data_IF_275314056099
#
_entry.id   IF_275314056099
#
_cell.length_a   1.000
_cell.length_b   1.000
_cell.length_c   1.000
_cell.angle_alpha   90.00
_cell.angle_beta   90.00
_cell.angle_gamma   90.00
#
_symmetry.space_group_name_H-M   'P 1'
#
loop_
_entity.id
_entity.type
_entity.pdbx_description
1 polymer ?
#
# COMPACT_ATOMS: atom_id res chain seq x y z
N UNK A 1 57.47 16.40 -52.78
CA UNK A 1 57.58 15.69 -51.73
C UNK A 1 57.62 16.38 -50.51
N UNK A 2 57.19 17.21 -49.89
CA UNK A 2 56.75 17.71 -47.95
C UNK A 2 55.70 18.22 -48.03
N UNK A 3 54.88 17.90 -46.89
CA UNK A 3 54.41 18.35 -45.77
C UNK A 3 53.38 17.41 -45.07
N UNK A 4 54.37 17.76 -44.01
CA UNK A 4 53.41 17.74 -42.42
C UNK A 4 53.08 18.85 -42.20
N UNK A 5 51.36 18.48 -41.64
CA UNK A 5 51.15 19.23 -40.46
C UNK A 5 49.84 18.85 -40.01
N UNK A 6 49.62 18.23 -39.33
CA UNK A 6 49.23 18.77 -37.69
C UNK A 6 47.95 19.83 -38.00
N UNK A 7 46.51 18.98 -37.64
CA UNK A 7 45.70 19.95 -37.46
C UNK A 7 45.22 19.35 -35.66
N UNK A 8 46.01 20.01 -35.15
CA UNK A 8 45.30 19.51 -33.39
C UNK A 8 44.49 20.93 -33.07
N UNK A 9 43.79 20.28 -32.21
CA UNK A 9 42.63 21.38 -31.27
C UNK A 9 42.23 22.94 -31.93
N UNK A 10 40.97 22.74 -32.16
CA UNK A 10 39.78 23.47 -31.53
C UNK A 10 38.97 23.64 -30.95
N UNK A 11 38.91 23.51 -29.55
CA UNK A 11 37.88 23.24 -28.57
C UNK A 11 37.83 24.38 -27.86
N UNK A 12 36.08 24.47 -27.33
CA UNK A 12 35.62 25.99 -26.77
C UNK A 12 35.73 27.18 -27.91
N UNK A 13 34.54 27.54 -28.12
CA UNK A 13 33.28 28.21 -27.16
C UNK A 13 32.10 28.14 -27.68
N UNK A 14 31.20 27.72 -27.62
CA UNK A 14 29.83 27.85 -27.72
C UNK A 14 28.86 27.95 -26.44
N UNK A 15 28.95 28.87 -25.43
CA UNK A 15 28.09 28.53 -24.35
C UNK A 15 26.31 28.55 -24.89
N UNK A 16 26.08 27.77 -25.11
CA UNK A 16 24.34 27.06 -24.99
C UNK A 16 24.41 26.33 -23.17
N UNK A 17 23.21 26.55 -22.83
CA UNK A 17 22.90 25.54 -21.83
C UNK A 17 22.72 24.57 -22.12
N UNK A 18 23.57 23.60 -22.73
CA UNK A 18 22.88 21.91 -23.00
C UNK A 18 22.91 21.33 -21.33
N UNK A 19 21.62 21.45 -21.29
CA UNK A 19 21.31 20.57 -20.20
C UNK A 19 22.25 19.17 -20.19
N UNK A 20 23.52 18.82 -19.83
CA UNK A 20 24.13 17.64 -19.97
C UNK A 20 23.73 16.62 -19.31
N UNK A 21 23.90 15.75 -20.34
CA UNK A 21 22.70 14.51 -20.05
C UNK A 21 23.17 13.62 -18.90
N UNK A 22 22.13 13.23 -17.83
CA UNK A 22 22.81 12.52 -16.80
C UNK A 22 23.18 11.66 -17.41
N UNK A 23 24.38 10.87 -16.75
CA UNK A 23 25.11 9.93 -16.57
C UNK A 23 25.01 9.01 -15.42
N UNK A 24 24.56 7.80 -15.82
CA UNK A 24 23.83 6.86 -14.73
C UNK A 24 25.26 5.87 -14.41
N UNK A 25 25.28 5.12 -12.93
CA UNK A 25 26.51 4.19 -12.29
C UNK A 25 25.24 3.55 -11.23
N UNK A 26 25.88 2.19 -11.43
CA UNK A 26 25.67 1.60 -9.98
C UNK A 26 26.58 0.87 -9.26
N UNK A 27 26.18 0.42 -8.04
CA UNK A 27 27.19 -0.18 -7.24
C UNK A 27 27.50 -1.49 -7.75
N UNK A 28 28.41 -2.89 -7.74
CA UNK A 28 28.37 -3.96 -8.47
C UNK A 28 27.92 -4.87 -7.01
N UNK A 29 27.13 -4.84 -6.10
CA UNK A 29 26.65 -5.85 -4.94
C UNK A 29 25.52 -5.56 -5.22
N UNK A 30 24.66 -7.13 -5.28
CA UNK A 30 23.37 -7.48 -5.38
C UNK A 30 22.87 -6.84 -3.81
N UNK A 31 23.36 -6.88 -2.75
CA UNK A 31 22.46 -6.94 -1.43
C UNK A 31 22.44 -5.42 -1.21
N UNK A 32 23.18 -4.25 -1.43
CA UNK A 32 23.15 -3.17 -0.98
C UNK A 32 23.50 -2.47 -2.24
N UNK A 33 22.69 -2.14 -3.21
CA UNK A 33 22.24 -1.08 -4.86
C UNK A 33 22.46 0.29 -4.25
N UNK A 34 23.15 0.72 -4.87
CA UNK A 34 23.08 1.94 -5.07
C UNK A 34 23.53 2.67 -6.71
N UNK A 35 22.43 2.94 -6.74
CA UNK A 35 22.18 3.64 -8.16
C UNK A 35 22.57 5.41 -8.29
N UNK A 36 23.63 5.82 -8.95
CA UNK A 36 24.00 7.05 -8.87
C UNK A 36 23.71 7.49 -10.12
N UNK A 37 22.92 8.97 -9.98
CA UNK A 37 22.68 9.60 -11.24
C UNK A 37 23.53 11.19 -11.38
N UNK A 38 24.63 11.22 -12.16
CA UNK A 38 25.36 12.13 -12.03
C UNK A 38 24.86 13.42 -13.12
N UNK A 39 25.14 14.73 -12.80
CA UNK A 39 24.87 15.89 -13.33
C UNK A 39 26.09 16.73 -13.20
N UNK A 40 26.28 17.92 -13.96
CA UNK A 40 27.53 18.87 -13.98
C UNK A 40 28.04 18.87 -12.35
N UNK A 41 26.76 19.71 -11.53
CA UNK A 41 26.95 20.47 -10.58
C UNK A 41 26.31 19.55 -9.69
N UNK A 42 25.46 18.58 -9.47
CA UNK A 42 25.08 17.81 -8.90
C UNK A 42 25.02 16.24 -8.71
N UNK A 43 24.69 15.57 -7.40
CA UNK A 43 24.42 14.04 -8.23
C UNK A 43 23.23 13.38 -7.25
N UNK A 44 22.40 12.21 -7.37
CA UNK A 44 21.32 11.58 -6.58
C UNK A 44 22.38 10.36 -6.54
N UNK A 45 22.31 9.87 -5.15
CA UNK A 45 22.69 8.63 -4.99
C UNK A 45 21.61 7.82 -4.08
N UNK A 46 20.93 7.18 -5.05
CA UNK A 46 19.64 5.93 -4.64
C UNK A 46 20.02 4.69 -4.03
N UNK A 47 19.72 4.75 -2.60
CA UNK A 47 19.86 3.40 -1.78
C UNK A 47 18.96 2.68 -2.29
N UNK A 48 18.90 0.89 -2.81
CA UNK A 48 17.71 0.46 -3.40
C UNK A 48 17.95 -0.41 -2.07
N UNK A 49 16.78 -0.75 -1.55
CA UNK A 49 16.51 -2.36 -0.83
C UNK A 49 15.23 -3.12 -1.66
N UNK A 50 14.84 -4.09 -0.98
CA UNK A 50 14.07 -5.18 -1.34
C UNK A 50 12.92 -4.97 -0.58
N UNK A 51 11.36 -5.02 -1.37
CA UNK A 51 10.68 -4.64 -0.86
C UNK A 51 9.51 -6.41 -1.15
N UNK A 52 9.12 -6.81 0.02
CA UNK A 52 8.76 -8.48 0.43
C UNK A 52 7.23 -7.95 0.51
N UNK A 53 6.30 -8.77 0.07
CA UNK A 53 5.23 -9.11 0.43
C UNK A 53 4.67 -9.91 -0.09
N UNK A 54 3.60 -10.77 -0.12
CA UNK A 54 2.93 -12.24 -0.12
C UNK A 54 2.06 -11.65 -2.27
N UNK A 55 2.17 -10.79 -1.82
CA UNK A 55 2.04 -10.29 -3.14
C UNK A 55 3.17 -10.44 -4.20
N UNK A 56 4.42 -10.18 -4.29
CA UNK A 56 5.41 -10.37 -5.16
C UNK A 56 6.96 -9.48 -4.23
N UNK A 57 7.53 -9.25 -4.82
CA UNK A 57 9.16 -8.84 -4.57
C UNK A 57 9.21 -7.61 -5.75
N UNK A 58 9.89 -6.73 -5.49
CA UNK A 58 10.67 -5.39 -5.95
C UNK A 58 11.60 -4.38 -5.26
N UNK A 59 11.74 -3.85 -6.23
CA UNK A 59 12.77 -2.57 -5.64
C UNK A 59 12.05 -1.91 -4.83
N UNK A 60 12.71 -1.08 -3.31
CA UNK A 60 12.81 0.13 -2.87
C UNK A 60 13.49 1.01 -3.00
N UNK A 61 13.40 2.23 -2.85
CA UNK A 61 14.16 3.37 -2.76
C UNK A 61 13.63 3.67 -1.09
N UNK A 62 15.01 3.36 -0.24
CA UNK A 62 15.17 3.20 1.21
C UNK A 62 15.62 4.57 1.69
N UNK A 63 16.49 5.48 0.91
CA UNK A 63 16.95 6.60 0.77
C UNK A 63 17.60 7.20 -0.71
N UNK A 64 16.97 8.49 -0.95
CA UNK A 64 18.14 9.75 -1.71
C UNK A 64 19.13 10.34 -1.39
N UNK A 65 20.28 10.38 -1.21
CA UNK A 65 20.85 11.75 -1.08
C UNK A 65 21.28 12.41 -2.02
N UNK A 66 21.35 13.57 -1.93
CA UNK A 66 21.54 14.83 -2.91
C UNK A 66 23.17 15.56 -2.57
N UNK A 67 23.78 14.98 -3.59
CA UNK A 67 25.44 15.18 -4.01
C UNK A 67 25.68 16.00 -4.39
N UNK A 68 26.31 17.46 -3.29
CA UNK A 68 26.78 18.76 -4.86
C UNK A 68 28.13 18.70 -4.82
N UNK A 69 28.45 19.17 -6.10
CA UNK A 69 29.97 19.22 -6.59
C UNK A 69 30.93 20.29 -5.62
N UNK A 70 31.88 19.36 -5.04
CA UNK A 70 33.11 20.84 -4.33
C UNK A 70 34.09 21.17 -5.24
N UNK A 71 34.21 20.29 -5.89
CA UNK A 71 35.40 20.52 -7.50
C UNK A 71 35.08 19.09 -8.22
N UNK A 72 36.26 18.95 -9.65
CA UNK A 72 36.04 18.46 -10.64
C UNK A 72 35.80 17.28 -10.13
N UNK A 73 36.44 16.49 -9.35
CA UNK A 73 36.66 15.04 -9.13
C UNK A 73 35.91 15.02 -7.85
N UNK A 74 34.86 15.13 -6.96
CA UNK A 74 34.36 15.12 -5.77
C UNK A 74 33.25 16.10 -5.47
N UNK A 75 32.09 15.07 -5.41
CA UNK A 75 30.87 15.29 -4.77
C UNK A 75 30.40 14.66 -3.64
N UNK A 76 30.35 15.72 -2.19
CA UNK A 76 29.45 15.17 -0.93
C UNK A 76 28.24 15.92 -1.20
N UNK A 77 27.45 14.81 0.15
CA UNK A 77 26.13 14.63 0.61
C UNK A 77 25.70 14.64 2.03
N UNK A 78 24.78 14.23 2.38
CA UNK A 78 24.89 14.40 3.65
C UNK A 78 25.38 12.78 4.48
N UNK A 79 25.06 11.21 3.91
CA UNK A 79 25.50 9.81 3.99
C UNK A 79 26.61 9.89 3.11
N UNK A 80 26.53 10.25 1.94
CA UNK A 80 27.53 9.89 0.67
C UNK A 80 28.64 10.81 -0.21
N UNK A 81 29.88 10.53 -0.38
CA UNK A 81 29.95 11.37 -1.36
C UNK A 81 30.91 10.17 -2.95
N UNK A 82 30.97 11.07 -3.69
CA UNK A 82 31.40 10.29 -5.06
C UNK A 82 33.01 10.98 -5.04
N UNK A 83 34.24 10.42 -5.48
CA UNK A 83 35.42 11.05 -5.69
C UNK A 83 35.93 10.39 -6.87
N UNK A 84 36.42 10.60 -7.29
CA UNK A 84 37.01 10.11 -9.05
C UNK A 84 38.54 9.70 -8.48
N UNK A 85 38.82 8.42 -8.06
CA UNK A 85 40.51 7.72 -8.33
C UNK A 85 41.42 7.62 -9.03
N UNK A 86 42.23 7.69 -9.08
CA UNK A 86 43.45 7.21 -10.77
C UNK A 86 42.89 7.08 -11.47
N UNK A 87 41.74 5.63 -11.14
CA UNK A 87 41.62 4.66 -12.47
C UNK A 87 40.13 4.23 -12.13
N UNK A 88 39.31 5.30 -11.46
CA UNK A 88 38.09 4.96 -10.93
C UNK A 88 37.56 5.82 -10.19
N UNK A 89 35.77 6.00 -11.01
CA UNK A 89 35.02 6.41 -10.11
C UNK A 89 34.42 6.06 -9.05
N UNK A 90 34.28 6.27 -7.38
CA UNK A 90 34.10 5.51 -6.54
C UNK A 90 32.51 6.42 -5.60
N UNK A 91 31.72 5.33 -5.13
CA UNK A 91 30.99 6.12 -3.91
C UNK A 91 31.30 5.47 -2.54
N UNK A 92 31.17 6.48 -1.97
CA UNK A 92 32.07 5.85 -0.18
C UNK A 92 30.89 6.36 0.83
N UNK A 93 30.47 5.63 1.53
CA UNK A 93 29.50 6.27 2.83
C UNK A 93 30.31 6.42 3.74
N UNK A 94 31.62 5.74 3.86
CA UNK A 94 32.47 6.59 5.01
C UNK A 94 34.32 5.90 4.55
N UNK A 95 34.80 6.40 5.50
CA UNK A 95 36.36 6.11 5.16
C UNK A 95 36.87 4.30 4.87
N UNK A 96 35.46 3.48 5.10
CA UNK A 96 35.91 2.27 5.31
C UNK A 96 34.86 1.35 4.33
N UNK A 97 33.69 2.38 3.92
CA UNK A 97 32.78 1.97 3.14
C UNK A 97 32.48 2.50 1.40
N UNK A 98 33.29 1.40 0.72
CA UNK A 98 33.43 2.24 -0.50
C UNK A 98 33.10 1.41 -1.86
N UNK A 99 32.58 1.73 -2.93
CA UNK A 99 32.22 0.60 -3.83
C UNK A 99 32.55 1.23 -5.29
N UNK A 100 33.26 0.50 -5.73
CA UNK A 100 33.19 1.36 -7.39
C UNK A 100 32.01 1.21 -8.43
N UNK A 101 31.83 2.27 -8.62
CA UNK A 101 30.89 2.74 -10.26
C UNK A 101 30.87 2.33 -11.05
N UNK A 102 29.89 1.56 -12.15
CA UNK A 102 29.99 0.98 -12.80
C UNK A 102 29.03 2.12 -13.50
N UNK A 103 28.93 2.24 -15.06
CA UNK A 103 28.28 2.42 -15.84
C UNK A 103 26.71 1.67 -16.30
N UNK A 104 26.08 2.70 -16.17
CA UNK A 104 24.44 1.17 -16.03
C UNK A 104 23.64 1.83 -17.52
N UNK A 105 23.31 1.96 -18.12
CA UNK A 105 21.63 2.07 -19.35
C UNK A 105 21.03 2.76 -18.57
N UNK A 106 20.31 4.17 -19.52
CA UNK A 106 19.87 4.82 -18.78
C UNK A 106 18.21 3.88 -18.59
N UNK A 107 17.85 3.19 -19.74
CA UNK A 107 16.59 2.11 -19.19
C UNK A 107 16.79 1.30 -18.05
N UNK A 108 17.44 0.77 -17.88
CA UNK A 108 17.45 -0.10 -16.84
C UNK A 108 17.69 0.43 -15.42
N UNK A 109 18.44 1.89 -15.23
CA UNK A 109 18.14 2.70 -14.15
C UNK A 109 16.77 3.00 -13.85
N UNK A 110 16.12 3.67 -15.11
CA UNK A 110 14.78 4.14 -14.84
C UNK A 110 13.48 3.09 -14.88
N UNK A 111 14.00 2.25 -14.97
CA UNK A 111 12.94 0.81 -15.05
C UNK A 111 12.65 0.08 -13.84
N UNK A 112 13.82 0.57 -13.04
CA UNK A 112 14.48 0.45 -11.10
C UNK A 112 13.37 1.27 -10.51
N UNK A 113 13.66 2.34 -10.73
CA UNK A 113 13.41 4.10 -9.93
C UNK A 113 11.95 4.01 -10.18
N UNK A 114 11.31 3.58 -11.42
CA UNK A 114 10.07 3.73 -11.77
C UNK A 114 8.75 2.84 -10.90
N UNK A 115 9.84 0.95 -11.38
CA UNK A 115 9.21 0.22 -10.10
C UNK A 115 9.19 0.93 -9.11
N UNK A 116 10.80 1.32 -8.46
CA UNK A 116 9.97 1.32 -6.51
C UNK A 116 9.54 2.42 -6.10
N UNK A 117 9.48 3.70 -7.18
CA UNK A 117 8.23 5.14 -7.30
C UNK A 117 6.63 4.01 -7.39
N UNK A 118 6.96 3.40 -8.19
CA UNK A 118 4.81 2.96 -8.26
C UNK A 118 4.43 2.27 -6.91
N UNK A 119 5.84 0.79 -6.55
CA UNK A 119 5.28 0.53 -5.71
C UNK A 119 4.99 1.27 -4.15
N UNK A 120 5.74 2.03 -3.68
CA UNK A 120 6.28 2.97 -3.03
C UNK A 120 4.80 3.60 -2.87
N UNK A 121 4.07 4.67 -4.44
CA UNK A 121 3.34 4.97 -4.17
C UNK A 121 1.67 4.58 -4.44
N UNK A 122 1.83 3.32 -4.38
CA UNK A 122 0.48 2.10 -4.29
C UNK A 122 0.52 1.80 -2.91
N UNK A 123 1.50 2.15 -1.68
CA UNK A 123 1.40 1.89 -0.59
C UNK A 123 0.89 3.34 0.02
N UNK A 124 1.33 4.84 -0.55
CA UNK A 124 0.83 5.74 0.29
C UNK A 124 -0.90 6.01 -0.37
N UNK A 125 -0.76 5.47 -1.78
CA UNK A 125 -2.16 5.58 -1.88
C UNK A 125 -3.48 4.43 -1.00
N UNK A 126 -2.88 3.57 -0.60
CA UNK A 126 -3.63 2.87 0.32
C UNK A 126 -3.86 3.25 1.58
N UNK A 127 -2.81 3.93 2.04
CA UNK A 127 -2.85 4.88 3.78
C UNK A 127 -3.67 5.66 3.12
N UNK A 128 -3.54 6.46 2.36
CA UNK A 128 -4.29 7.47 2.11
C UNK A 128 -6.08 7.06 2.00
N UNK A 129 -6.06 6.46 1.67
CA UNK A 129 -7.44 5.84 1.51
C UNK A 129 -8.08 5.26 2.39
N UNK A 130 -7.55 4.44 3.14
CA UNK A 130 -7.68 4.24 4.53
C UNK A 130 -7.69 4.93 5.63
N UNK A 131 -6.83 6.41 5.29
CA UNK A 131 -7.46 7.59 6.24
C UNK A 131 -8.65 8.24 6.45
N UNK A 132 -9.14 8.41 4.93
CA UNK A 132 -10.16 8.86 4.68
C UNK A 132 -11.60 8.40 4.63
N UNK A 133 -11.50 6.83 5.05
CA UNK A 133 -12.77 5.83 4.83
C UNK A 133 -12.66 5.23 5.55
N UNK A 134 -13.87 4.24 6.25
CA UNK A 134 -13.83 3.58 7.02
C UNK A 134 -13.63 2.19 6.76
N UNK A 135 -12.30 1.99 6.14
CA UNK A 135 -12.48 0.68 5.57
C UNK A 135 -11.61 -0.02 6.26
N UNK A 136 -11.35 -1.40 6.70
CA UNK A 136 -10.54 -2.21 7.42
C UNK A 136 -9.20 -2.61 6.93
N UNK A 137 -9.01 -2.47 5.23
CA UNK A 137 -8.06 -3.03 4.62
C UNK A 137 -8.27 -2.10 2.77
N UNK A 138 -7.62 -1.83 2.95
CA UNK A 138 -7.40 -1.52 0.95
C UNK A 138 -5.95 -1.99 1.12
N UNK A 139 -5.70 -2.67 0.07
CA UNK A 139 -4.19 -3.77 -0.20
C UNK A 139 -4.03 -2.57 -1.45
N UNK A 140 -2.34 -2.66 -1.22
CA UNK A 140 -1.60 -2.04 -1.82
C UNK A 140 -0.86 -2.76 -3.00
N UNK A 141 -1.42 -3.95 -2.44
CA UNK A 141 -0.94 -5.27 -3.64
C UNK A 141 -1.08 -5.44 -4.60
N UNK A 142 -2.03 -4.58 -5.45
CA UNK A 142 -2.38 -4.14 -6.96
C UNK A 142 -1.39 -3.41 -7.41
N UNK A 143 -0.60 -2.65 -6.81
CA UNK A 143 0.92 -2.25 -7.02
C UNK A 143 1.60 -3.50 -7.92
N UNK A 144 2.08 -4.91 -7.65
CA UNK A 144 2.71 -5.71 -8.26
C UNK A 144 2.30 -5.95 -9.57
N UNK A 145 0.73 -6.15 -9.97
CA UNK A 145 0.24 -6.43 -10.63
C UNK A 145 0.45 -4.93 -11.53
N UNK A 146 -0.05 -4.17 -11.40
CA UNK A 146 0.08 -3.32 -12.04
C UNK A 146 1.50 -2.62 -12.44
N UNK A 147 2.62 -2.99 -12.01
CA UNK A 147 3.91 -2.85 -12.56
C UNK A 147 3.59 -3.82 -13.77
N UNK A 148 3.23 -5.20 -13.58
CA UNK A 148 4.02 -5.94 -14.61
C UNK A 148 2.99 -5.41 -15.56
N UNK A 149 1.68 -4.71 -15.94
CA UNK A 149 1.32 -4.79 -17.00
C UNK A 149 1.50 -3.41 -17.45
N UNK A 150 2.48 -2.45 -17.13
CA UNK A 150 2.30 -1.10 -17.02
C UNK A 150 3.31 -1.08 -18.49
N UNK A 151 2.90 -0.21 -19.70
CA UNK A 151 3.98 0.38 -20.91
C UNK A 151 4.83 1.05 -20.91
N UNK A 152 5.67 0.73 -20.97
CA UNK A 152 6.53 1.99 -20.79
C UNK A 152 7.79 2.19 -19.84
N UNK A 153 7.98 0.95 -19.00
CA UNK A 153 8.33 0.74 -17.88
C UNK A 153 9.94 1.66 -17.80
N UNK A 154 10.50 1.57 -18.92
CA UNK A 154 11.67 2.51 -19.03
C UNK A 154 11.87 4.02 -19.38
N UNK A 155 10.52 4.39 -19.20
CA UNK A 155 10.42 5.70 -19.48
C UNK A 155 11.20 6.60 -18.55
N UNK A 156 11.60 7.98 -18.80
CA UNK A 156 12.63 8.60 -18.36
C UNK A 156 11.72 9.19 -16.16
N UNK A 157 12.71 8.80 -15.70
CA UNK A 157 12.00 8.96 -13.97
C UNK A 157 11.04 10.31 -14.23
N UNK A 158 11.39 11.07 -14.30
CA UNK A 158 9.92 13.02 -14.25
C UNK A 158 9.18 12.72 -14.61
N UNK A 159 9.42 12.02 -16.21
CA UNK A 159 8.29 12.10 -16.57
C UNK A 159 7.28 10.57 -16.86
N UNK A 160 7.21 9.73 -16.07
CA UNK A 160 7.06 8.50 -15.10
C UNK A 160 6.52 8.94 -14.61
N UNK A 161 6.81 9.94 -13.09
CA UNK A 161 6.30 10.55 -12.06
C UNK A 161 5.15 10.90 -12.60
N UNK A 162 5.50 12.30 -12.66
CA UNK A 162 4.26 13.05 -13.62
C UNK A 162 2.79 12.16 -13.86
N UNK A 163 2.98 11.23 -14.98
CA UNK A 163 2.07 9.92 -15.10
C UNK A 163 1.35 9.47 -14.11
N UNK A 164 2.37 8.82 -13.73
CA UNK A 164 2.11 7.75 -12.54
C UNK A 164 1.14 9.12 -11.08
N UNK A 165 1.57 9.76 -10.90
CA UNK A 165 0.76 10.90 -10.29
C UNK A 165 -0.53 10.87 -10.68
N UNK A 166 -0.54 11.88 -11.77
CA UNK A 166 -1.89 12.00 -12.58
C UNK A 166 -2.95 10.36 -12.61
N UNK A 167 -2.58 9.20 -12.95
CA UNK A 167 -2.81 7.99 -13.11
C UNK A 167 -3.10 7.79 -11.17
N UNK A 168 -2.66 7.62 -10.45
CA UNK A 168 -3.00 7.55 -8.75
C UNK A 168 -3.81 8.37 -8.29
N UNK A 169 -4.42 9.68 -8.71
CA UNK A 169 -5.10 11.13 -8.78
C UNK A 169 -6.43 10.36 -9.17
N UNK A 170 -6.59 9.84 -10.69
CA UNK A 170 -7.56 9.20 -11.02
C UNK A 170 -8.24 7.97 -10.01
N UNK A 171 -7.14 6.86 -9.78
CA UNK A 171 -7.66 6.22 -8.70
C UNK A 171 -8.39 6.18 -7.40
N UNK A 172 -7.56 7.32 -6.84
CA UNK A 172 -7.99 8.07 -5.80
C UNK A 172 -9.64 8.76 -5.45
N UNK A 173 -9.66 9.61 -7.10
CA UNK A 173 -10.90 10.38 -7.21
C UNK A 173 -12.30 9.09 -7.69
N UNK A 174 -11.77 8.40 -8.28
CA UNK A 174 -13.12 7.36 -8.49
C UNK A 174 -13.14 6.28 -7.18
N UNK A 175 -12.19 6.17 -6.70
CA UNK A 175 -12.77 5.15 -5.45
C UNK A 175 -13.08 6.23 -4.55
N UNK A 176 -12.64 7.42 -4.46
CA UNK A 176 -13.21 8.34 -3.25
C UNK A 176 -14.50 9.05 -3.33
N UNK A 177 -15.17 9.26 -5.05
CA UNK A 177 -16.44 9.09 -5.49
C UNK A 177 -17.61 8.39 -4.80
N UNK A 178 -17.53 6.82 -4.97
CA UNK A 178 -17.87 5.50 -4.59
C UNK A 178 -18.06 5.59 -3.01
N UNK A 179 -16.83 5.75 -2.33
CA UNK A 179 -17.17 5.53 -0.56
C UNK A 179 -17.73 7.30 -0.04
N UNK A 180 -18.00 8.32 -0.96
CA UNK A 180 -18.26 9.13 -0.52
C UNK A 180 -19.54 9.00 -0.37
N UNK A 181 -19.92 8.40 -1.13
CA UNK A 181 -21.14 8.17 -1.44
C UNK A 181 -22.07 7.38 -0.54
N UNK A 182 -20.94 6.09 -0.10
CA UNK A 182 -21.34 4.95 1.29
C UNK A 182 -21.37 5.75 1.96
N UNK A 183 -20.79 6.67 2.38
CA UNK A 183 -20.78 7.08 3.73
C UNK A 183 -21.73 8.54 3.92
N UNK A 184 -21.95 8.87 3.02
CA UNK A 184 -23.30 9.42 2.81
C UNK A 184 -24.62 8.73 3.08
N UNK A 185 -24.86 7.84 2.66
CA UNK A 185 -26.04 6.59 3.22
C UNK A 185 -26.03 5.96 4.46
N UNK A 186 -24.63 5.99 4.82
CA UNK A 186 -24.02 5.62 6.56
C UNK A 186 -25.01 6.95 7.39
N UNK A 187 -24.14 8.49 6.74
CA UNK A 187 -24.67 9.25 7.85
C UNK A 187 -26.34 9.54 7.46
N UNK A 188 -26.80 8.99 7.20
CA UNK A 188 -28.14 9.18 7.05
C UNK A 188 -29.00 8.41 7.62
N UNK A 189 -28.98 7.00 7.43
CA UNK A 189 -29.23 5.86 8.51
C UNK A 189 -28.75 6.36 9.56
N UNK A 190 -27.64 6.80 10.20
CA UNK A 190 -27.30 7.07 11.78
C UNK A 190 -28.03 8.43 12.13
N UNK A 191 -27.76 9.35 11.34
CA UNK A 191 -28.98 10.58 11.57
C UNK A 191 -30.91 10.49 11.88
N UNK A 192 -31.40 9.11 11.21
CA UNK A 192 -32.36 8.64 10.73
C UNK A 192 -32.81 7.48 11.53
N UNK A 193 -31.83 7.02 12.48
CA UNK A 193 -31.80 5.98 12.95
C UNK A 193 -33.03 5.66 14.09
N UNK A 194 -33.23 6.32 15.06
CA UNK A 194 -34.66 6.61 15.72
C UNK A 194 -35.91 6.23 15.24
N UNK A 195 -36.35 7.18 13.82
CA UNK A 195 -37.54 7.50 13.17
C UNK A 195 -37.44 6.74 11.44
N UNK A 196 -36.47 5.96 11.48
CA UNK A 196 -36.23 5.25 10.04
C UNK A 196 -37.24 4.12 9.69
N UNK A 197 -37.97 4.35 8.81
CA UNK A 197 -39.01 2.95 8.88
C UNK A 197 -38.11 1.24 8.01
N UNK A 198 -38.94 0.36 8.26
CA UNK A 198 -38.10 -0.46 7.97
C UNK A 198 -37.81 -0.73 6.31
N UNK A 199 -38.53 -0.29 5.52
CA UNK A 199 -38.16 -0.23 4.02
C UNK A 199 -37.09 0.86 3.87
N UNK A 200 -37.45 1.81 4.19
CA UNK A 200 -36.38 2.91 3.98
C UNK A 200 -34.96 2.26 4.18
N UNK A 201 -35.00 1.77 5.76
CA UNK A 201 -33.36 1.17 6.14
C UNK A 201 -32.98 -0.13 4.88
N UNK A 202 -34.08 -0.47 4.92
CA UNK A 202 -33.31 -2.27 3.79
C UNK A 202 -33.09 -1.60 2.85
N UNK A 203 -33.46 -0.75 2.39
CA UNK A 203 -33.10 0.10 0.77
C UNK A 203 -31.85 0.33 1.00
N UNK A 204 -31.52 0.98 2.46
CA UNK A 204 -30.70 2.14 2.25
C UNK A 204 -29.32 1.08 2.71
N UNK A 205 -29.57 0.01 3.39
CA UNK A 205 -28.35 -0.78 3.84
C UNK A 205 -28.03 -1.51 2.75
N UNK A 206 -28.85 -2.06 2.03
CA UNK A 206 -28.59 -2.44 1.17
C UNK A 206 -28.00 -2.16 -0.19
N UNK A 207 -27.69 -1.01 -0.22
CA UNK A 207 -27.07 -0.35 -1.12
C UNK A 207 -25.50 0.21 -0.63
N UNK A 208 -25.40 -0.37 0.40
CA UNK A 208 -24.00 -0.29 1.04
C UNK A 208 -23.13 -1.76 0.81
N UNK A 209 -22.17 -1.25 0.75
CA UNK A 209 -21.33 -2.93 0.46
C UNK A 209 -21.28 -3.83 1.32
N UNK A 210 -21.85 -4.73 1.24
CA UNK A 210 -22.12 -5.64 2.53
C UNK A 210 -20.84 -6.98 2.17
N UNK A 211 -19.98 -6.89 1.38
CA UNK A 211 -18.59 -7.37 0.97
C UNK A 211 -17.59 -7.11 2.11
N UNK A 212 -17.41 -8.89 2.71
CA UNK A 212 -16.97 -8.90 3.81
C UNK A 212 -16.70 -8.10 4.73
N UNK A 213 -16.97 -8.56 5.91
CA UNK A 213 -17.31 -7.03 7.03
C UNK A 213 -16.07 -7.31 8.08
N UNK A 214 -14.92 -7.30 7.70
CA UNK A 214 -13.37 -7.29 7.40
C UNK A 214 -13.04 -6.51 6.52
N UNK A 215 -13.41 -5.85 5.68
CA UNK A 215 -12.84 -4.85 5.47
C UNK A 215 -13.55 -3.77 4.84
N UNK A 216 -14.58 -3.62 5.26
CA UNK A 216 -15.26 -2.37 5.28
C UNK A 216 -16.36 -2.40 6.67
N UNK A 217 -16.43 -1.20 6.83
CA UNK A 217 -17.49 -0.73 8.40
C UNK A 217 -18.85 -0.68 8.16
N UNK A 218 -19.22 -0.12 6.68
CA UNK A 218 -20.09 0.73 6.48
C UNK A 218 -21.60 0.41 6.85
N UNK A 219 -22.08 -1.59 6.43
CA UNK A 219 -22.76 -2.30 6.73
C UNK A 219 -23.21 -2.32 7.92
N UNK A 220 -21.79 -2.50 8.44
CA UNK A 220 -22.23 -2.95 10.20
C UNK A 220 -22.70 -1.85 11.30
N UNK A 221 -22.14 -0.68 10.56
CA UNK A 221 -22.35 0.75 11.54
C UNK A 221 -23.53 1.22 10.84
N UNK A 222 -24.02 0.68 9.73
CA UNK A 222 -25.46 1.28 9.81
C UNK A 222 -26.62 0.38 10.49
N UNK A 223 -26.52 -0.91 10.50
CA UNK A 223 -27.23 -1.77 10.73
C UNK A 223 -27.16 -1.57 12.55
N UNK A 224 -25.95 -1.19 13.32
CA UNK A 224 -26.05 -1.22 14.90
C UNK A 224 -26.49 0.23 14.88
N UNK A 225 -26.39 1.15 14.49
CA UNK A 225 -27.09 2.63 14.72
C UNK A 225 -28.60 2.45 14.28
N UNK A 226 -29.16 1.34 13.42
CA UNK A 226 -30.71 1.30 13.34
C UNK A 226 -31.16 0.19 14.64
N UNK A 227 -30.28 -0.98 14.56
CA UNK A 227 -30.73 -1.52 15.41
C UNK A 227 -30.58 -1.43 17.03
N UNK A 228 -29.97 -0.30 17.19
CA UNK A 228 -30.01 0.15 18.54
C UNK A 228 -31.14 1.05 18.85
N UNK A 229 -32.20 1.28 18.03
CA UNK A 229 -33.48 2.44 18.53
C UNK A 229 -34.56 1.22 17.94
N UNK A 230 -34.53 0.29 17.06
CA UNK A 230 -35.66 -0.63 16.35
C UNK A 230 -34.81 -2.35 15.88
N UNK A 231 -34.31 -2.75 17.27
CA UNK A 231 -33.57 -4.07 17.27
C UNK A 231 -34.78 -5.49 16.31
N UNK A 232 -36.33 -5.39 16.42
CA UNK A 232 -37.06 -6.06 15.29
C UNK A 232 -36.34 -5.85 13.72
N UNK A 233 -36.09 -4.83 13.26
CA UNK A 233 -35.46 -5.03 11.60
C UNK A 233 -34.73 -6.02 11.78
N UNK A 234 -33.30 -6.50 12.35
CA UNK A 234 -32.39 -7.17 12.70
C UNK A 234 -32.82 -8.45 11.99
N UNK A 235 -34.10 -9.08 12.90
CA UNK A 235 -34.82 -10.23 12.77
C UNK A 235 -35.33 -10.24 11.55
N UNK A 236 -36.25 -9.00 11.27
CA UNK A 236 -36.75 -9.32 9.46
C UNK A 236 -36.35 -9.17 8.77
N UNK A 237 -34.86 -8.70 8.58
CA UNK A 237 -34.35 -8.77 7.79
C UNK A 237 -33.53 -10.20 7.50
N UNK A 238 -33.13 -10.63 8.55
CA UNK A 238 -32.86 -12.57 8.18
C UNK A 238 -34.07 -13.27 7.51
N UNK A 239 -35.20 -13.09 7.95
CA UNK A 239 -36.57 -13.52 8.49
C UNK A 239 -36.64 -13.46 6.08
N UNK A 240 -36.61 -11.90 5.76
CA UNK A 240 -36.90 -11.31 4.74
C UNK A 240 -35.41 -12.61 3.77
N UNK A 241 -34.50 -12.57 4.11
CA UNK A 241 -32.77 -13.00 3.48
C UNK A 241 -32.07 -13.52 4.40
N UNK A 242 -32.68 -14.92 4.57
CA UNK A 242 -32.19 -16.49 5.00
C UNK A 242 -30.60 -16.29 4.79
N UNK A 243 -29.89 -16.13 3.34
CA UNK A 243 -28.86 -15.99 3.21
C UNK A 243 -27.48 -15.23 3.30
N UNK A 244 -27.94 -14.37 4.25
CA UNK A 244 -27.34 -12.91 4.84
C UNK A 244 -27.50 -13.05 6.41
N UNK A 245 -28.10 -14.49 7.06
CA UNK A 245 -28.05 -14.31 8.61
C UNK A 245 -26.93 -14.47 9.02
N UNK A 246 -25.95 -14.61 8.66
CA UNK A 246 -24.22 -15.04 9.08
C UNK A 246 -24.21 -12.92 9.17
N UNK A 247 -23.60 -12.50 8.13
CA UNK A 247 -23.51 -10.75 7.91
C UNK A 247 -24.44 -10.20 8.78
N UNK A 248 -25.67 -10.50 8.72
CA UNK A 248 -26.54 -9.54 9.53
C UNK A 248 -25.98 -10.02 10.89
N UNK A 249 -26.09 -11.30 11.44
CA UNK A 249 -25.89 -11.59 13.22
C UNK A 249 -24.37 -10.94 13.45
N UNK A 250 -23.25 -11.23 12.81
CA UNK A 250 -22.12 -10.40 12.92
C UNK A 250 -21.84 -8.91 12.95
N UNK A 251 -23.08 -8.35 12.50
CA UNK A 251 -22.81 -7.13 12.04
C UNK A 251 -23.31 -6.32 13.74
N UNK A 252 -24.30 -7.35 15.18
CA UNK A 252 -25.08 -6.64 15.80
C UNK A 252 -24.21 -7.42 17.15
N UNK A 253 -23.62 -8.95 16.80
CA UNK A 253 -23.32 -9.50 18.09
C UNK A 253 -21.91 -8.77 18.84
N UNK A 254 -21.45 -8.06 18.42
CA UNK A 254 -20.03 -7.60 19.31
C UNK A 254 -20.85 -6.08 20.37
N UNK A 255 -22.16 -5.76 19.75
CA UNK A 255 -22.36 -4.81 20.99
C UNK A 255 -23.38 -5.81 22.36
N UNK A 256 -22.70 -5.72 23.66
CA UNK A 256 -23.55 -6.72 24.70
C UNK A 256 -24.96 -5.99 25.02
N UNK A 257 -24.91 -4.50 24.72
CA UNK A 257 -25.78 -3.90 25.25
C UNK A 257 -27.32 -4.12 24.17
N UNK A 258 -27.13 -3.89 22.28
CA UNK A 258 -27.47 -4.77 21.69
C UNK A 258 -28.10 -6.11 21.48
N UNK A 259 -26.96 -6.93 21.99
CA UNK A 259 -27.13 -8.37 22.27
C UNK A 259 -28.52 -8.54 23.29
N UNK A 260 -28.34 -7.52 24.24
CA UNK A 260 -29.18 -8.06 25.65
C UNK A 260 -31.16 -7.49 25.30
N UNK A 261 -31.33 -6.22 23.97
CA UNK A 261 -32.44 -6.11 23.82
C UNK A 261 -32.60 -6.95 22.52
N UNK A 262 -31.79 -7.39 21.27
CA UNK A 262 -32.36 -8.58 20.80
C UNK A 262 -32.82 -9.97 20.89
N UNK A 263 -32.04 -10.31 22.28
CA UNK A 263 -32.81 -11.49 23.25
C UNK A 263 -34.69 -11.42 23.71
N UNK A 264 -34.51 -9.76 24.12
CA UNK A 264 -36.10 -9.49 24.24
C UNK A 264 -37.33 -9.27 23.51
N UNK A 265 -36.96 -9.44 21.84
CA UNK A 265 -37.67 -8.84 20.75
C UNK A 265 -39.02 -10.09 20.61
N UNK A 266 -40.35 -9.72 20.62
CA UNK A 266 -41.20 -10.41 20.39
C UNK A 266 -41.07 -10.90 19.21
N UNK A 267 -42.13 -11.87 19.13
CA UNK A 267 -42.81 -12.18 17.16
C UNK A 267 -41.20 -13.06 16.32
N UNK A 268 -40.37 -12.99 16.80
CA UNK A 268 -39.16 -13.56 15.78
C UNK A 268 -38.38 -15.03 16.66
N UNK A 269 -39.20 -15.62 17.40
CA UNK A 269 -38.90 -16.98 17.68
C UNK A 269 -37.41 -17.67 17.44
N UNK A 270 -37.71 -18.36 15.96
CA UNK A 270 -37.20 -18.92 15.61
C UNK A 270 -35.86 -18.45 15.43
N UNK A 271 -35.66 -17.25 14.40
CA UNK A 271 -34.44 -16.14 14.16
C UNK A 271 -33.76 -15.86 15.28
N UNK A 272 -34.51 -15.51 16.82
CA UNK A 272 -33.76 -15.53 17.53
C UNK A 272 -33.03 -16.29 18.45
N UNK A 273 -33.73 -17.70 18.12
CA UNK A 273 -32.81 -18.96 18.69
C UNK A 273 -31.68 -19.26 17.55
N UNK A 274 -31.86 -18.77 16.65
CA UNK A 274 -30.71 -19.27 16.01
C UNK A 274 -29.25 -17.77 15.67
N UNK A 275 -29.99 -17.04 16.30
CA UNK A 275 -29.25 -15.60 16.53
C UNK A 275 -28.24 -16.20 17.90
N UNK A 276 -29.12 -16.60 18.82
CA UNK A 276 -28.42 -16.91 20.30
C UNK A 276 -27.57 -17.83 19.85
N UNK A 277 -28.02 -18.87 18.66
CA UNK A 277 -27.23 -19.92 19.13
C UNK A 277 -25.78 -19.58 18.21
N UNK A 278 -26.27 -19.03 17.45
CA UNK A 278 -24.35 -18.09 16.94
C UNK A 278 -23.74 -17.58 17.60
N UNK A 279 -24.43 -16.05 18.47
CA UNK A 279 -23.88 -15.98 19.39
C UNK A 279 -22.60 -16.53 20.29
N UNK A 280 -23.43 -17.66 20.65
CA UNK A 280 -22.81 -18.69 21.75
C UNK A 280 -21.56 -18.88 20.85
N UNK A 281 -22.19 -19.72 19.68
CA UNK A 281 -20.90 -20.51 18.98
C UNK A 281 -19.74 -19.37 18.98
N UNK A 282 -19.83 -18.29 18.41
CA UNK A 282 -18.63 -17.24 18.07
C UNK A 282 -17.72 -16.46 19.63
N UNK A 283 -18.76 -16.93 20.60
CA UNK A 283 -18.20 -16.40 21.82
C UNK A 283 -17.01 -17.87 22.23
N UNK A 284 -17.04 -19.04 21.85
CA UNK A 284 -16.21 -20.64 22.22
C UNK A 284 -15.26 -20.21 20.87
N UNK A 285 -15.61 -20.35 19.89
CA UNK A 285 -13.99 -20.11 18.58
C UNK A 285 -12.57 -19.45 19.00
N UNK A 286 -12.57 -17.94 19.89
CA UNK A 286 -11.42 -18.01 20.43
C UNK A 286 -10.51 -18.95 21.21
N UNK A 287 -11.17 -19.71 22.16
CA UNK A 287 -10.93 -20.52 23.36
C UNK A 287 -10.76 -22.29 22.80
N UNK A 288 -11.59 -22.35 21.83
CA UNK A 288 -10.93 -23.64 21.09
C UNK A 288 -10.08 -23.36 19.99
N UNK A 289 -9.64 -22.51 19.61
CA UNK A 289 -8.70 -22.26 18.77
C UNK A 289 -7.39 -22.28 19.64
N UNK A 290 -7.04 -21.28 20.63
CA UNK A 290 -5.72 -21.39 21.62
C UNK A 290 -6.10 -22.91 22.15
N UNK A 291 -6.79 -23.19 22.96
CA UNK A 291 -6.81 -25.33 22.66
C UNK A 291 -6.03 -25.90 22.14
N UNK A 292 -6.68 -25.49 20.47
CA UNK A 292 -5.80 -26.19 19.42
C UNK A 292 -4.55 -25.61 19.37
N UNK A 293 -3.84 -24.52 19.61
CA UNK A 293 -3.00 -24.46 19.27
C UNK A 293 -1.95 -24.99 20.42
N UNK A 294 -2.31 -24.79 21.32
CA UNK A 294 -1.41 -25.11 22.94
C UNK A 294 -1.83 -26.94 22.64
N UNK A 295 -2.64 -27.16 22.33
CA UNK A 295 -2.44 -28.91 22.43
C UNK A 295 -1.70 -29.67 20.78
N UNK A 296 -1.28 -28.61 19.77
CA UNK A 296 -0.31 -28.57 18.99
C UNK A 296 0.93 -28.30 19.08
N UNK A 297 1.21 -27.20 19.77
CA UNK A 297 2.28 -26.63 20.21
C UNK A 297 2.95 -28.03 21.67
N UNK A 298 1.78 -28.05 22.10
CA UNK A 298 2.19 -29.45 23.76
C UNK A 298 3.07 -30.82 22.36
N UNK A 299 2.09 -31.02 21.53
CA UNK A 299 2.42 -32.26 20.83
C UNK A 299 3.70 -31.90 19.68
N UNK A 300 4.01 -31.27 19.59
CA UNK A 300 5.40 -30.55 19.15
C UNK A 300 6.50 -30.70 19.89
N UNK A 301 6.03 -30.10 21.40
CA UNK A 301 7.17 -30.15 22.20
C UNK A 301 7.17 -31.62 22.70
N UNK A 302 6.70 -32.33 22.90
CA UNK A 302 6.58 -33.90 22.91
C UNK A 302 7.75 -34.29 22.22
N UNK A 303 7.03 -33.97 21.00
CA UNK A 303 7.87 -35.04 19.62
C UNK A 303 9.67 -34.57 19.87
N UNK A 304 9.48 -33.30 20.09
CA UNK A 304 10.81 -32.41 20.02
C UNK A 304 11.81 -32.78 21.82
N UNK A 305 11.51 -33.12 22.58
CA UNK A 305 11.63 -33.92 23.63
C UNK A 305 11.97 -35.57 23.54
N UNK A 306 11.16 -36.59 22.75
CA UNK A 306 11.31 -37.78 22.59
C UNK A 306 11.89 -38.31 21.69
N UNK A 307 12.61 -37.66 20.46
CA UNK A 307 13.33 -37.66 19.54
C UNK A 307 15.05 -37.75 20.11
#
# INVERSE_FOLDING_TARGET
MKLVSCIVVFVLVNAACLHAQPVFFQTGKKNQQHLVQLLPDTAFVYSIGIFYDKAGTGPAVSFTDTLLRHNANHYSGSKFSIMQDANALRLYKNKKESWQLMAISDSTVYTILNEALLLKSYVLLSERINAAFPLQHYSFRNGFAAWDAWPAKAMPHPAFNTLLTSQLQLVFDNTASIHNRYTQTLHFMQAAAKDISYNTFKDSLYSLPQQYGVHSSYFHEAMQAVATHHPAYVFQLVEENPQDQSLIFASVQQHKALVGMLRQVPGHDATRAAFIKDYKAGKRMPYLIVGVYLLIGGLLTVLIVTT
#
